data_IF_786555325656
#
_entry.id   IF_786555325656
#
_cell.length_a   1.000
_cell.length_b   1.000
_cell.length_c   1.000
_cell.angle_alpha   90.00
_cell.angle_beta   90.00
_cell.angle_gamma   90.00
#
_symmetry.space_group_name_H-M   'P 1'
#
loop_
_entity.id
_entity.type
_entity.pdbx_description
1 polymer ?
#
# COMPACT_ATOMS: atom_id res chain seq x y z
N UNK A 1 1.08 25.91 -10.62
CA UNK A 1 -0.20 25.12 -11.26
C UNK A 1 -1.28 26.61 -11.13
N UNK A 2 -1.19 26.92 -10.48
CA UNK A 2 -1.99 28.29 -10.98
C UNK A 2 -2.22 29.12 -12.25
N UNK A 3 -0.96 29.24 -12.82
CA UNK A 3 -0.64 29.89 -14.06
C UNK A 3 -1.18 28.91 -15.06
N UNK A 4 -1.60 27.55 -15.29
CA UNK A 4 -1.85 26.61 -16.01
C UNK A 4 -3.35 25.86 -15.94
N UNK A 5 -3.77 26.75 -14.87
CA UNK A 5 -5.36 26.66 -14.86
C UNK A 5 -5.60 27.95 -15.65
N UNK A 6 -5.03 29.34 -15.27
CA UNK A 6 -4.97 30.22 -16.07
C UNK A 6 -4.90 29.97 -17.53
N UNK A 7 -4.00 29.23 -17.30
CA UNK A 7 -3.80 28.88 -19.27
C UNK A 7 -5.43 28.27 -20.24
N UNK A 8 -5.41 27.35 -19.20
CA UNK A 8 -7.13 26.54 -19.37
C UNK A 8 -8.01 27.23 -19.67
N UNK A 9 -8.29 28.16 -18.48
CA UNK A 9 -9.59 28.81 -18.68
C UNK A 9 -9.10 29.75 -20.05
N UNK A 10 -8.37 30.33 -20.46
CA UNK A 10 -7.64 30.96 -21.81
C UNK A 10 -8.40 30.35 -23.09
N UNK A 11 -8.06 29.37 -23.08
CA UNK A 11 -8.18 28.30 -23.82
C UNK A 11 -9.74 27.54 -24.42
N UNK A 12 -10.37 27.75 -22.48
CA UNK A 12 -12.11 26.77 -23.08
C UNK A 12 -12.42 28.53 -23.26
N UNK A 13 -12.30 29.78 -23.04
CA UNK A 13 -12.88 31.00 -23.75
C UNK A 13 -12.47 31.73 -25.33
N UNK A 14 -11.62 30.92 -25.76
CA UNK A 14 -11.29 31.12 -27.01
C UNK A 14 -9.86 31.97 -27.36
N UNK A 15 -9.53 32.45 -26.24
CA UNK A 15 -8.24 33.60 -25.79
C UNK A 15 -7.07 32.67 -26.95
N UNK A 16 -6.43 33.39 -27.69
CA UNK A 16 -5.25 33.22 -28.48
C UNK A 16 -4.36 33.10 -27.24
N UNK A 17 -3.14 32.24 -27.57
CA UNK A 17 -1.65 31.96 -26.68
C UNK A 17 -1.20 33.27 -26.26
N UNK A 18 -0.98 34.32 -28.03
CA UNK A 18 -0.50 34.78 -27.73
C UNK A 18 -0.68 36.21 -26.85
N UNK A 19 -2.85 36.25 -26.55
CA UNK A 19 -2.93 37.13 -26.02
C UNK A 19 -2.77 36.80 -24.14
N UNK A 20 -3.18 35.04 -24.44
CA UNK A 20 -2.89 34.36 -23.23
C UNK A 20 -1.39 34.78 -22.32
N UNK A 21 -0.30 34.83 -23.26
CA UNK A 21 0.70 34.94 -23.13
C UNK A 21 0.99 36.22 -21.98
N UNK A 22 0.28 37.64 -22.31
CA UNK A 22 0.73 39.08 -22.04
C UNK A 22 -0.36 39.07 -20.80
N UNK A 23 -1.65 38.09 -21.02
CA UNK A 23 -2.28 38.36 -19.70
C UNK A 23 -1.54 37.81 -18.43
N UNK A 24 -0.90 36.71 -18.68
CA UNK A 24 0.10 36.10 -17.58
C UNK A 24 1.41 37.25 -17.24
N UNK A 25 2.00 38.03 -18.38
CA UNK A 25 3.02 38.49 -18.00
C UNK A 25 2.86 39.82 -17.13
N UNK A 26 1.03 39.86 -17.44
CA UNK A 26 0.47 41.30 -16.57
C UNK A 26 0.40 41.04 -15.62
N UNK A 27 -0.08 39.83 -14.80
CA UNK A 27 -0.66 38.96 -13.83
C UNK A 27 0.45 38.61 -13.31
N UNK A 28 1.41 37.93 -14.04
CA UNK A 28 2.59 37.42 -12.57
C UNK A 28 3.68 38.25 -13.07
N UNK A 29 4.08 39.12 -13.69
CA UNK A 29 5.67 39.50 -13.81
C UNK A 29 6.48 38.59 -13.82
N UNK A 30 7.68 38.58 -13.42
CA UNK A 30 9.09 38.06 -13.93
C UNK A 30 8.86 37.12 -13.28
N UNK A 31 7.44 36.35 -12.51
CA UNK A 31 7.03 34.89 -11.95
C UNK A 31 6.50 34.26 -13.22
N UNK A 32 6.03 34.55 -14.68
CA UNK A 32 4.94 33.98 -15.52
C UNK A 32 6.27 32.92 -15.98
N UNK A 33 5.32 31.81 -16.46
CA UNK A 33 5.87 31.01 -17.28
C UNK A 33 6.91 31.21 -18.66
N UNK A 34 8.03 30.54 -18.90
CA UNK A 34 8.57 30.86 -19.81
C UNK A 34 7.27 30.58 -20.81
N UNK A 35 7.79 31.25 -22.13
CA UNK A 35 6.98 31.38 -23.47
C UNK A 35 6.81 30.62 -24.31
N UNK A 36 7.71 29.18 -23.81
CA UNK A 36 7.55 28.04 -24.68
C UNK A 36 6.90 26.77 -23.66
N UNK A 37 6.68 27.11 -22.44
CA UNK A 37 6.03 26.56 -21.15
C UNK A 37 4.48 27.09 -21.37
N UNK A 38 4.27 27.96 -21.58
CA UNK A 38 2.76 28.49 -22.35
C UNK A 38 2.44 27.95 -23.50
N UNK A 39 2.80 27.66 -24.32
CA UNK A 39 2.93 27.26 -26.05
C UNK A 39 2.34 25.89 -25.44
N UNK A 40 3.47 25.47 -24.70
CA UNK A 40 3.52 24.26 -24.74
C UNK A 40 1.83 23.37 -24.02
N UNK A 41 1.63 24.49 -22.88
CA UNK A 41 0.68 23.80 -22.29
C UNK A 41 -0.89 24.19 -22.91
N UNK A 42 -0.82 25.30 -23.98
CA UNK A 42 -1.94 25.99 -24.91
C UNK A 42 -2.41 24.63 -25.25
N UNK A 43 -1.13 24.72 -26.21
CA UNK A 43 -1.36 23.41 -27.23
C UNK A 43 -2.21 22.44 -26.75
N UNK A 44 -1.30 21.42 -25.07
CA UNK A 44 -1.83 20.60 -24.75
C UNK A 44 -3.60 20.46 -24.29
N UNK A 45 -3.93 22.14 -24.03
CA UNK A 45 -5.49 22.23 -23.73
C UNK A 45 -6.57 22.26 -24.80
N UNK A 46 -5.75 22.60 -25.88
CA UNK A 46 -6.26 23.02 -27.46
C UNK A 46 -6.93 21.25 -27.97
N UNK A 47 -5.62 20.52 -27.57
CA UNK A 47 -6.00 18.98 -28.01
C UNK A 47 -6.86 18.18 -26.89
N UNK A 48 -7.53 18.89 -25.65
CA UNK A 48 -8.39 18.14 -25.29
C UNK A 48 -8.02 17.68 -24.02
N UNK A 49 -6.90 17.94 -23.33
CA UNK A 49 -5.94 17.71 -22.38
C UNK A 49 -6.75 18.67 -20.83
N UNK A 50 -7.64 17.54 -20.01
CA UNK A 50 -8.04 18.48 -18.80
C UNK A 50 -7.32 18.28 -17.73
N UNK A 51 -6.54 17.94 -17.40
CA UNK A 51 -5.69 17.85 -16.37
C UNK A 51 -4.43 18.82 -16.52
N UNK A 52 -4.39 19.45 -15.11
CA UNK A 52 -3.88 20.42 -14.88
C UNK A 52 -2.28 20.23 -14.42
N UNK A 53 -1.87 19.16 -13.89
CA UNK A 53 -0.54 18.47 -13.33
C UNK A 53 -0.05 18.07 -13.81
N UNK A 54 0.90 17.77 -13.57
CA UNK A 54 2.02 17.13 -14.38
C UNK A 54 1.78 15.94 -14.75
N UNK A 55 2.34 15.10 -15.81
CA UNK A 55 1.58 13.42 -15.55
C UNK A 55 2.40 13.06 -14.94
N UNK A 56 2.21 11.43 -14.54
CA UNK A 56 3.32 10.61 -13.40
C UNK A 56 4.62 10.66 -14.63
N UNK A 57 5.58 11.09 -13.94
CA UNK A 57 6.87 11.25 -14.54
C UNK A 57 7.46 9.90 -14.43
N UNK A 58 7.65 8.69 -15.55
CA UNK A 58 8.81 8.12 -15.51
C UNK A 58 9.74 8.03 -15.18
N UNK A 59 9.76 7.77 -13.40
CA UNK A 59 11.05 7.72 -12.73
C UNK A 59 11.97 6.74 -13.27
N UNK A 60 12.99 6.79 -12.91
CA UNK A 60 14.26 5.89 -13.01
C UNK A 60 13.54 4.20 -12.66
N UNK A 61 13.45 3.32 -13.70
CA UNK A 61 13.01 2.08 -13.39
C UNK A 61 13.56 1.44 -12.02
N UNK A 62 13.60 1.08 -10.57
CA UNK A 62 14.24 0.02 -10.66
C UNK A 62 14.45 -1.18 -10.76
N UNK A 63 15.41 -1.24 -11.51
CA UNK A 63 16.05 -2.68 -11.81
C UNK A 63 15.98 -3.82 -11.15
N UNK A 64 16.00 -3.55 -9.91
CA UNK A 64 16.12 -4.68 -9.22
C UNK A 64 14.19 -4.63 -8.32
N UNK A 65 13.33 -4.82 -8.51
CA UNK A 65 12.11 -4.66 -8.79
C UNK A 65 11.39 -5.54 -10.00
N UNK A 66 11.76 -5.81 -10.48
CA UNK A 66 11.29 -7.01 -11.53
C UNK A 66 10.72 -8.54 -11.38
N UNK A 67 9.27 -8.55 -12.21
CA UNK A 67 8.29 -9.87 -11.53
C UNK A 67 8.65 -10.67 -11.16
N UNK A 68 9.66 -11.13 -11.69
CA UNK A 68 10.32 -12.39 -10.65
C UNK A 68 11.20 -12.13 -9.31
N UNK A 69 11.48 -11.44 -9.26
CA UNK A 69 12.00 -11.07 -8.24
C UNK A 69 11.15 -10.74 -7.23
N UNK A 70 10.02 -10.25 -7.47
CA UNK A 70 8.72 -10.37 -6.76
C UNK A 70 8.11 -11.51 -6.02
N UNK A 71 8.00 -12.35 -7.20
CA UNK A 71 7.92 -13.16 -6.92
C UNK A 71 8.96 -14.75 -5.87
N UNK A 72 9.87 -14.19 -6.29
CA UNK A 72 10.84 -15.02 -5.22
C UNK A 72 10.64 -14.63 -3.94
N UNK A 73 11.05 -13.65 -3.55
CA UNK A 73 10.51 -13.13 -2.19
C UNK A 73 9.38 -13.37 -1.60
N UNK A 74 8.13 -13.60 -2.27
CA UNK A 74 6.86 -14.20 -2.23
C UNK A 74 7.23 -15.79 -1.82
N UNK A 75 7.99 -16.43 -2.32
CA UNK A 75 7.59 -17.85 -2.00
C UNK A 75 8.92 -18.36 -1.07
N UNK A 76 9.91 -17.37 -1.02
CA UNK A 76 10.83 -17.42 0.33
C UNK A 76 10.02 -17.25 1.67
N UNK A 77 9.31 -15.83 1.74
CA UNK A 77 8.51 -15.35 2.98
C UNK A 77 7.01 -16.89 3.07
N UNK A 78 6.39 -17.20 2.29
CA UNK A 78 5.68 -17.88 2.68
C UNK A 78 5.97 -19.36 3.28
N UNK A 79 7.30 -19.92 2.70
CA UNK A 79 7.96 -20.70 3.23
C UNK A 79 8.52 -21.04 4.64
N UNK A 80 9.29 -19.48 4.56
CA UNK A 80 9.44 -19.58 6.40
C UNK A 80 9.28 -17.79 6.36
N UNK A 81 8.14 -17.85 7.21
CA UNK A 81 7.43 -16.74 7.41
C UNK A 81 8.20 -16.11 8.83
N UNK A 82 9.88 -16.82 9.48
CA UNK A 82 10.20 -16.15 10.10
C UNK A 82 11.93 -15.42 9.48
N UNK A 83 11.76 -15.63 8.36
CA UNK A 83 13.02 -15.12 7.63
C UNK A 83 13.16 -13.67 7.78
N UNK A 84 14.58 -13.13 8.24
CA UNK A 84 14.96 -11.60 7.94
C UNK A 84 14.97 -11.15 6.37
N UNK A 85 14.80 -9.77 6.22
CA UNK A 85 14.85 -9.21 4.66
C UNK A 85 16.54 -9.61 4.54
N UNK A 86 17.50 -9.39 5.04
CA UNK A 86 19.14 -9.33 5.23
C UNK A 86 19.28 -10.70 4.55
N UNK A 87 18.45 -12.20 5.11
CA UNK A 87 18.80 -13.48 4.79
C UNK A 87 17.98 -13.00 2.72
N UNK A 88 16.87 -13.01 3.04
CA UNK A 88 15.95 -12.30 1.59
C UNK A 88 17.13 -11.77 0.24
N UNK A 89 17.79 -10.76 1.09
CA UNK A 89 18.69 -10.00 0.25
C UNK A 89 19.59 -10.73 0.03
N UNK A 90 20.34 -11.33 0.53
CA UNK A 90 21.60 -11.98 0.39
C UNK A 90 21.32 -13.15 -0.79
N UNK A 91 19.96 -14.18 -0.55
CA UNK A 91 19.86 -15.30 -1.02
C UNK A 91 19.07 -14.42 -2.69
N UNK A 92 18.95 -13.49 -2.94
CA UNK A 92 18.24 -13.34 -4.01
C UNK A 92 19.56 -12.44 -4.30
N UNK A 93 20.82 -11.93 -4.01
CA UNK A 93 21.85 -11.09 -4.43
C UNK A 93 20.74 -9.45 -5.15
N UNK A 94 19.87 -9.19 -4.25
CA UNK A 94 18.99 -7.77 -4.06
C UNK A 94 19.80 -7.19 -2.71
N UNK A 95 19.84 -5.88 -3.03
CA UNK A 95 19.73 -4.68 -2.37
C UNK A 95 18.85 -4.77 -0.81
N UNK A 96 19.19 -4.59 0.45
CA UNK A 96 17.60 -4.68 1.34
C UNK A 96 17.14 -3.81 1.10
N UNK A 97 17.10 -2.43 1.15
CA UNK A 97 16.30 -1.47 0.53
C UNK A 97 15.30 -2.11 -0.78
N UNK A 98 15.59 -2.43 -1.50
CA UNK A 98 15.05 -3.42 -2.60
C UNK A 98 13.76 -4.42 -2.36
N UNK A 99 14.59 -5.50 -1.94
CA UNK A 99 13.50 -6.55 -0.55
C UNK A 99 12.71 -5.66 0.21
N UNK A 100 12.86 -5.03 1.23
CA UNK A 100 12.42 -3.96 2.10
C UNK A 100 11.10 -3.74 0.87
N UNK A 101 11.18 -2.83 0.40
CA UNK A 101 9.82 -2.12 -0.76
C UNK A 101 9.42 -2.62 -1.35
N UNK A 102 10.08 -4.21 -1.89
CA UNK A 102 9.03 -5.53 -2.34
C UNK A 102 8.09 -6.54 -1.31
N UNK A 103 9.02 -6.17 0.16
CA UNK A 103 8.01 -6.65 0.94
C UNK A 103 6.14 -5.72 1.21
N UNK A 104 7.05 -4.16 2.05
CA UNK A 104 5.96 -3.35 2.18
C UNK A 104 4.63 -2.89 1.34
N UNK A 105 5.70 -2.31 -0.07
CA UNK A 105 5.09 -1.47 -0.99
C UNK A 105 4.57 -1.87 -2.14
N UNK A 106 4.88 -3.24 -2.25
CA UNK A 106 4.49 -4.36 -3.82
C UNK A 106 3.82 -5.48 -2.79
N UNK A 107 4.61 -6.16 -1.86
CA UNK A 107 3.45 -7.49 -1.26
C UNK A 107 2.60 -6.89 -0.17
N UNK A 108 2.46 -5.94 0.25
CA UNK A 108 1.54 -4.93 1.54
C UNK A 108 1.91 -5.72 2.38
N UNK A 109 3.12 -6.40 2.96
CA UNK A 109 3.37 -7.11 3.98
C UNK A 109 3.82 -6.67 5.50
N UNK A 110 3.47 -7.18 6.42
CA UNK A 110 4.07 -5.98 7.62
C UNK A 110 4.57 -7.48 8.84
N UNK A 111 5.41 -6.76 9.38
CA UNK A 111 6.13 -7.77 10.49
C UNK A 111 4.92 -7.77 11.99
N UNK A 112 4.69 -9.26 11.91
CA UNK A 112 3.78 -9.20 13.40
C UNK A 112 4.75 -9.64 14.46
N UNK A 113 4.78 -10.04 15.47
CA UNK A 113 5.27 -10.24 16.82
C UNK A 113 4.91 -11.88 16.91
N UNK A 114 5.51 -12.88 17.23
CA UNK A 114 4.91 -13.84 17.07
C UNK A 114 4.39 -14.02 18.98
N UNK A 115 3.33 -14.63 18.93
CA UNK A 115 2.30 -14.66 20.19
C UNK A 115 3.21 -16.27 21.02
N UNK A 116 2.88 -15.80 22.65
CA UNK A 116 3.56 -17.33 23.10
C UNK A 116 1.61 -18.32 22.81
N UNK A 117 2.48 -19.30 22.97
CA UNK A 117 1.30 -20.28 23.29
C UNK A 117 1.75 -21.39 24.66
N UNK A 118 0.44 -21.58 25.12
CA UNK A 118 0.47 -21.59 26.87
C UNK A 118 1.89 -23.38 26.53
N UNK A 119 1.43 -23.97 25.75
CA UNK A 119 1.66 -25.20 25.68
C UNK A 119 1.98 -25.48 23.76
N UNK A 120 2.61 -26.46 23.89
CA UNK A 120 2.99 -27.51 22.32
C UNK A 120 2.06 -28.38 22.54
N UNK A 121 1.11 -28.57 22.27
CA UNK A 121 0.17 -29.86 22.18
C UNK A 121 0.35 -30.75 21.35
N UNK A 122 0.29 -32.23 21.12
CA UNK A 122 0.61 -33.47 20.63
C UNK A 122 -0.82 -33.74 19.92
N UNK A 123 -1.12 -34.25 18.94
CA UNK A 123 -1.88 -34.48 17.95
C UNK A 123 -3.48 -35.11 19.04
N UNK A 124 -3.06 -36.02 20.45
CA UNK A 124 -3.95 -36.58 20.66
C UNK A 124 -4.43 -35.38 21.32
N UNK A 125 -4.00 -34.39 21.78
CA UNK A 125 -4.50 -32.96 22.89
C UNK A 125 -4.86 -32.22 21.49
N UNK A 126 -4.69 -31.74 20.72
CA UNK A 126 -5.23 -31.04 19.75
C UNK A 126 -6.75 -31.75 19.59
N UNK A 127 -6.74 -32.92 19.12
CA UNK A 127 -8.32 -33.89 18.72
C UNK A 127 -9.47 -33.46 20.01
N UNK A 128 -8.75 -34.19 21.65
CA UNK A 128 -9.70 -33.81 22.38
C UNK A 128 -10.17 -32.57 22.86
N UNK A 129 -9.12 -31.18 22.85
CA UNK A 129 -9.67 -30.35 22.84
C UNK A 129 -10.66 -29.77 21.50
N UNK A 130 -10.59 -29.76 20.52
CA UNK A 130 -11.26 -29.77 19.37
C UNK A 130 -12.65 -30.47 19.68
N UNK A 131 -12.84 -32.09 20.08
CA UNK A 131 -14.53 -32.92 20.74
C UNK A 131 -14.39 -32.27 21.27
N UNK A 132 -13.91 -31.50 22.89
CA UNK A 132 -14.66 -31.03 24.27
C UNK A 132 -15.29 -29.84 23.51
N UNK A 133 -14.58 -28.99 22.65
CA UNK A 133 -15.47 -27.78 22.31
C UNK A 133 -16.25 -27.84 21.44
N UNK A 134 -16.38 -28.71 20.75
CA UNK A 134 -17.70 -28.99 19.93
C UNK A 134 -19.17 -29.44 20.63
N UNK A 135 -18.54 -29.84 21.46
CA UNK A 135 -19.52 -30.85 22.09
C UNK A 135 -19.93 -29.51 23.36
N UNK A 136 -18.97 -29.05 23.71
CA UNK A 136 -19.39 -27.44 24.64
C UNK A 136 -20.41 -26.65 23.78
N UNK A 137 -19.90 -26.54 22.78
CA UNK A 137 -20.88 -25.32 21.21
C UNK A 137 -22.03 -25.85 21.35
N UNK A 138 -22.14 -27.31 21.33
CA UNK A 138 -23.91 -27.87 21.07
C UNK A 138 -24.51 -27.98 22.09
N UNK A 139 -23.99 -28.00 23.49
CA UNK A 139 -24.77 -28.18 24.53
C UNK A 139 -25.14 -25.87 24.66
N UNK A 140 -24.19 -24.93 24.50
CA UNK A 140 -24.39 -23.75 24.45
C UNK A 140 -25.92 -24.02 23.45
N UNK A 141 -25.85 -24.21 22.10
CA UNK A 141 -26.83 -24.36 21.34
C UNK A 141 -28.16 -24.47 21.85
N UNK A 142 -28.19 -25.97 22.41
CA UNK A 142 -29.45 -26.91 22.90
C UNK A 142 -29.93 -26.11 24.11
N UNK A 143 -29.40 -25.48 24.81
CA UNK A 143 -29.33 -24.45 26.16
C UNK A 143 -28.98 -23.48 26.11
N UNK A 144 -29.70 -22.24 25.71
CA UNK A 144 -29.20 -21.06 25.51
C UNK A 144 -29.04 -20.38 27.07
N UNK A 145 -29.61 -20.85 28.13
CA UNK A 145 -29.53 -20.58 29.56
C UNK A 145 -28.21 -21.28 30.31
N UNK A 146 -27.52 -22.07 29.70
CA UNK A 146 -26.59 -23.29 30.11
C UNK A 146 -25.72 -21.97 31.15
N UNK A 147 -25.05 -20.84 30.32
CA UNK A 147 -23.79 -20.31 31.17
C UNK A 147 -24.02 -19.47 32.22
N UNK A 148 -26.00 -18.72 32.37
CA UNK A 148 -25.92 -18.36 33.34
C UNK A 148 -26.33 -19.70 34.91
N UNK A 149 -25.46 -20.61 34.53
CA UNK A 149 -25.74 -22.32 36.04
C UNK A 149 -24.56 -22.33 36.10
N UNK A 150 -23.18 -22.25 35.27
CA UNK A 150 -22.00 -22.32 35.38
C UNK A 150 -21.42 -21.38 36.51
N UNK A 151 -20.55 -22.14 37.03
CA UNK A 151 -19.74 -21.54 38.31
C UNK A 151 -18.43 -22.01 37.80
N UNK A 152 -17.64 -21.16 38.09
CA UNK A 152 -15.71 -21.74 37.09
C UNK A 152 -14.59 -21.36 38.72
N UNK A 153 -13.40 -21.51 38.77
CA UNK A 153 -12.60 -21.14 39.53
C UNK A 153 -11.37 -21.50 38.86
N UNK A 154 -10.37 -20.63 39.04
CA UNK A 154 -8.88 -20.99 39.15
C UNK A 154 -7.84 -20.45 40.42
N UNK A 155 -6.77 -21.15 40.15
CA UNK A 155 -5.90 -20.74 41.31
C UNK A 155 -4.84 -19.74 40.86
N UNK A 156 -4.23 -18.18 40.89
CA UNK A 156 -2.88 -17.96 40.83
C UNK A 156 -2.31 -17.28 42.18
N UNK A 157 -0.74 -17.26 41.81
CA UNK A 157 0.40 -17.16 42.25
C UNK A 157 0.22 -15.38 42.74
N UNK A 158 0.24 -15.39 43.83
CA UNK A 158 0.19 -13.87 44.46
C UNK A 158 2.07 -13.23 44.52
#
# INVERSE_FOLDING_TARGET
MEQRVCINFCVKNGIKCSKTLEMLTVAYGESTLSKKNVYKWYKLFQEGRENVNDEPRSGRPSTLKTDENVQEVKEIVLKNRRITIREIADDLNISFGSCQSILTDVLGMTRVSAKFGPKLLNFDQKQRRMNIAQDMLNDVNDDPDLLKRVITGDETWV
#
